data_IF_319995274467
#
_entry.id   IF_319995274467
#
_cell.length_a   1.000
_cell.length_b   1.000
_cell.length_c   1.000
_cell.angle_alpha   90.00
_cell.angle_beta   90.00
_cell.angle_gamma   90.00
#
_symmetry.space_group_name_H-M   'P 1'
#
loop_
_entity.id
_entity.type
_entity.pdbx_description
1 polymer ?
#
# COMPACT_ATOMS: atom_id res chain seq x y z
N UNK A 1 5.48 4.29 4.02
CA UNK A 1 5.78 3.74 2.66
C UNK A 1 6.85 3.46 3.26
N UNK A 2 7.08 2.20 2.64
CA UNK A 2 8.64 1.65 3.35
C UNK A 2 8.93 0.31 2.09
N UNK A 3 10.04 0.84 1.68
CA UNK A 3 10.89 0.12 0.41
C UNK A 3 11.98 -1.08 1.42
N UNK A 4 11.80 -1.86 0.98
CA UNK A 4 12.53 -2.90 1.71
C UNK A 4 13.37 -3.93 1.15
N UNK A 5 14.36 -4.72 1.63
CA UNK A 5 14.74 -6.00 1.07
C UNK A 5 14.76 -6.76 2.24
N UNK A 6 14.19 -7.83 2.29
CA UNK A 6 14.39 -9.26 2.91
C UNK A 6 14.52 -10.30 2.46
N UNK A 7 15.28 -11.10 3.71
CA UNK A 7 16.18 -12.63 2.46
C UNK A 7 15.30 -13.51 3.22
N UNK A 8 14.56 -14.41 2.95
CA UNK A 8 13.81 -15.38 3.48
C UNK A 8 14.89 -16.89 2.76
N UNK A 9 14.83 -17.74 3.80
CA UNK A 9 15.13 -19.45 3.64
C UNK A 9 14.50 -20.49 2.83
N UNK A 10 12.96 -19.92 2.51
CA UNK A 10 12.10 -20.69 1.70
C UNK A 10 11.16 -20.23 1.18
N UNK A 11 10.61 -20.98 0.62
CA UNK A 11 9.38 -20.54 -0.13
C UNK A 11 8.36 -19.78 0.78
N UNK A 12 8.75 -21.25 1.69
CA UNK A 12 7.35 -21.04 2.52
C UNK A 12 7.36 -19.67 3.44
N UNK A 13 8.49 -19.71 4.02
CA UNK A 13 8.50 -18.66 4.99
C UNK A 13 8.06 -16.95 3.93
N UNK A 14 8.39 -17.06 2.99
CA UNK A 14 8.04 -16.09 1.74
C UNK A 14 6.70 -15.70 2.16
N UNK A 15 5.60 -17.59 1.63
CA UNK A 15 4.37 -17.29 1.74
C UNK A 15 3.99 -16.63 2.87
N UNK A 16 4.27 -17.55 4.22
CA UNK A 16 3.85 -17.01 5.24
C UNK A 16 3.87 -15.38 5.72
N UNK A 17 4.93 -15.02 5.30
CA UNK A 17 4.96 -13.34 5.37
C UNK A 17 4.11 -12.70 4.00
N UNK A 18 3.43 -13.44 3.18
CA UNK A 18 3.04 -12.69 2.38
C UNK A 18 0.90 -12.85 3.25
N UNK A 19 0.40 -14.04 3.59
CA UNK A 19 -0.28 -14.16 4.01
C UNK A 19 -0.45 -13.44 5.45
N UNK A 20 0.67 -12.81 6.21
CA UNK A 20 0.55 -12.28 7.28
C UNK A 20 0.00 -10.97 7.01
N UNK A 21 0.70 -10.40 5.83
CA UNK A 21 0.56 -9.08 5.64
C UNK A 21 -0.94 -9.06 5.08
N UNK A 22 -1.41 -9.94 3.62
CA UNK A 22 -3.16 -10.34 3.93
C UNK A 22 -3.91 -9.90 4.64
N UNK A 23 -3.55 -10.92 5.63
CA UNK A 23 -4.44 -10.69 6.98
C UNK A 23 -4.20 -9.73 7.63
N UNK A 24 -3.45 -8.63 8.10
CA UNK A 24 -3.25 -7.53 8.15
C UNK A 24 -4.12 -6.00 7.68
N UNK A 25 -3.68 -6.22 6.05
CA UNK A 25 -4.63 -5.65 5.06
C UNK A 25 -6.48 -5.78 5.33
N UNK A 26 -6.39 -7.53 5.36
CA UNK A 26 -7.61 -7.26 5.29
C UNK A 26 -8.40 -6.86 7.06
N UNK A 27 -7.77 -6.94 8.27
CA UNK A 27 -8.21 -6.50 9.74
C UNK A 27 -8.19 -5.11 9.42
N UNK A 28 -7.34 -4.12 8.41
CA UNK A 28 -7.33 -2.97 8.57
C UNK A 28 -8.36 -2.63 7.79
N UNK A 29 -8.86 -2.94 6.66
CA UNK A 29 -9.51 -2.65 5.67
C UNK A 29 -11.19 -3.12 6.44
N UNK A 30 -11.10 -4.00 7.06
CA UNK A 30 -12.55 -3.91 7.95
C UNK A 30 -12.43 -3.27 8.77
N UNK A 31 -11.51 -2.70 9.69
CA UNK A 31 -11.92 -1.82 10.87
C UNK A 31 -12.08 -0.50 9.98
N UNK A 32 -11.40 0.09 8.83
CA UNK A 32 -11.87 1.35 8.68
C UNK A 32 -13.54 1.20 7.28
N UNK A 33 -13.67 0.17 7.12
CA UNK A 33 -14.77 -0.33 6.84
C UNK A 33 -15.95 0.41 7.38
N UNK A 34 -16.02 -0.52 9.03
CA UNK A 34 -17.00 -0.29 9.66
C UNK A 34 -16.96 0.67 10.36
N UNK A 35 -15.83 2.05 10.45
CA UNK A 35 -16.25 2.94 11.04
C UNK A 35 -16.67 3.96 9.91
N UNK A 36 -16.54 3.62 8.34
CA UNK A 36 -17.08 4.32 7.53
C UNK A 36 -18.13 3.77 7.76
N UNK A 37 -19.07 3.10 7.89
CA UNK A 37 -20.17 2.49 7.86
C UNK A 37 -21.00 2.99 8.81
N UNK A 38 -20.62 3.17 10.36
CA UNK A 38 -21.08 3.62 11.12
C UNK A 38 -21.12 5.32 10.75
N UNK A 39 -20.27 6.12 10.37
CA UNK A 39 -20.40 7.55 9.68
C UNK A 39 -21.21 7.80 8.60
N UNK A 40 -21.61 6.79 7.65
CA UNK A 40 -22.59 6.46 6.85
C UNK A 40 -23.86 6.34 7.51
N UNK A 41 -24.29 5.88 8.17
CA UNK A 41 -25.36 5.47 8.81
C UNK A 41 -25.95 6.81 10.17
N UNK A 42 -25.20 6.97 10.93
CA UNK A 42 -25.29 8.29 11.61
C UNK A 42 -25.83 9.47 10.89
N UNK A 43 -25.27 9.61 9.64
CA UNK A 43 -25.58 10.80 8.59
C UNK A 43 -26.68 10.39 8.07
N UNK A 44 -27.04 9.43 8.22
CA UNK A 44 -28.53 9.10 7.14
C UNK A 44 -30.38 8.92 8.03
N UNK A 45 -29.49 8.99 9.35
CA UNK A 45 -30.13 9.62 10.50
C UNK A 45 -30.91 10.99 10.60
N UNK A 46 -29.65 11.82 10.04
CA UNK A 46 -29.87 13.41 9.74
C UNK A 46 -30.51 14.05 8.72
N UNK A 47 -29.81 13.20 7.47
CA UNK A 47 -30.02 13.77 6.29
C UNK A 47 -30.09 12.63 4.91
N UNK A 48 -31.30 12.55 4.58
CA UNK A 48 -31.73 11.36 3.37
C UNK A 48 -29.94 11.00 2.62
N UNK A 49 -30.38 9.70 2.75
CA UNK A 49 -29.27 8.54 1.56
C UNK A 49 -28.83 8.86 0.68
N UNK A 50 -29.63 10.49 0.07
CA UNK A 50 -28.93 10.35 -1.48
C UNK A 50 -28.21 11.20 -1.90
N UNK A 51 -27.89 12.28 -1.65
CA UNK A 51 -27.03 13.33 -1.47
C UNK A 51 -26.01 13.09 -1.04
N UNK A 52 -25.18 12.29 0.16
CA UNK A 52 -23.69 12.03 0.38
C UNK A 52 -23.18 10.82 -0.03
N UNK A 53 -24.29 9.80 -0.97
CA UNK A 53 -23.83 8.64 -1.41
C UNK A 53 -22.96 9.45 -2.77
N UNK A 54 -23.54 10.29 -3.19
CA UNK A 54 -23.30 10.70 -4.51
C UNK A 54 -22.24 11.92 -4.54
N UNK A 55 -21.72 11.99 -3.54
CA UNK A 55 -20.55 13.29 -3.05
C UNK A 55 -19.54 12.21 -3.25
N UNK A 56 -19.78 11.11 -2.25
CA UNK A 56 -18.44 10.51 -2.41
C UNK A 56 -17.95 9.77 -3.71
N UNK A 57 -19.31 8.91 -4.68
CA UNK A 57 -18.96 8.31 -5.68
C UNK A 57 -18.07 9.14 -6.58
N UNK A 58 -18.52 10.67 -6.69
CA UNK A 58 -17.87 12.08 -7.57
C UNK A 58 -16.51 11.66 -7.33
N UNK A 59 -15.48 11.43 -6.06
CA UNK A 59 -14.49 11.84 -5.88
C UNK A 59 -13.58 10.41 -6.99
N UNK A 60 -13.61 8.92 -6.81
CA UNK A 60 -13.25 8.24 -6.91
C UNK A 60 -12.66 8.15 -8.33
N UNK A 61 -12.99 9.33 -9.31
CA UNK A 61 -13.14 9.64 -10.94
C UNK A 61 -11.79 10.65 -11.32
N UNK A 62 -11.26 11.10 -9.94
CA UNK A 62 -10.17 11.75 -9.98
C UNK A 62 -8.83 11.86 -9.64
N UNK A 63 -8.18 10.38 -10.40
CA UNK A 63 -6.87 9.89 -9.91
C UNK A 63 -6.25 9.56 -11.74
N UNK A 64 -6.17 10.33 -12.67
CA UNK A 64 -5.14 10.15 -14.09
C UNK A 64 -4.76 11.87 -14.06
N UNK A 65 -3.66 11.91 -13.74
CA UNK A 65 -3.16 12.75 -14.58
C UNK A 65 -1.43 12.75 -14.01
N UNK A 66 -0.71 11.77 -14.40
CA UNK A 66 0.80 12.30 -14.21
C UNK A 66 1.25 13.03 -15.19
N UNK A 67 1.59 14.20 -15.64
CA UNK A 67 2.82 14.50 -16.57
C UNK A 67 2.21 14.68 -18.05
N UNK A 68 1.91 16.17 -18.22
CA UNK A 68 2.92 16.52 -19.45
C UNK A 68 2.29 18.50 -19.68
N UNK A 69 3.81 18.95 -19.93
CA UNK A 69 3.47 20.50 -19.95
C UNK A 69 3.00 21.25 -20.96
N UNK A 70 2.55 22.38 -20.94
CA UNK A 70 1.40 22.81 -21.59
C UNK A 70 0.70 24.40 -21.26
N UNK A 71 1.23 25.18 -21.36
CA UNK A 71 0.76 26.81 -20.61
C UNK A 71 -0.64 27.01 -21.86
N UNK A 72 -1.85 27.16 -21.00
CA UNK A 72 -2.63 27.52 -21.52
C UNK A 72 -3.91 28.63 -20.03
N UNK A 73 -3.63 29.53 -19.92
CA UNK A 73 -4.25 30.43 -19.04
C UNK A 73 -5.53 30.25 -19.29
N UNK A 74 -6.14 29.52 -18.66
CA UNK A 74 -8.46 29.19 -19.19
C UNK A 74 -8.41 29.26 -17.23
N UNK A 75 -9.74 30.44 -16.77
CA UNK A 75 -10.23 30.69 -15.80
C UNK A 75 -11.28 29.12 -15.38
N UNK A 76 -10.54 28.54 -14.83
CA UNK A 76 -11.38 27.49 -14.46
C UNK A 76 -11.61 26.87 -12.69
N UNK A 77 -12.71 26.92 -12.37
CA UNK A 77 -13.36 26.62 -11.57
C UNK A 77 -12.63 25.42 -10.65
N UNK A 78 -11.60 25.73 -10.10
CA UNK A 78 -10.85 24.88 -9.54
C UNK A 78 -12.12 23.88 -8.56
N UNK A 79 -12.24 22.94 -9.23
CA UNK A 79 -12.71 21.58 -8.39
C UNK A 79 -11.97 21.48 -7.21
N UNK A 80 -11.73 22.09 -6.01
CA UNK A 80 -11.34 21.60 -5.37
C UNK A 80 -12.73 20.59 -4.50
N UNK A 81 -11.56 19.62 -3.68
CA UNK A 81 -12.00 18.54 -3.54
C UNK A 81 -12.65 19.20 -1.77
N UNK A 82 -13.98 19.23 -2.31
CA UNK A 82 -15.24 19.97 -1.12
C UNK A 82 -14.33 19.91 0.37
N UNK A 83 -13.93 20.98 1.03
CA UNK A 83 -13.69 20.94 2.51
C UNK A 83 -12.67 20.74 2.89
N UNK A 84 -11.53 20.82 1.61
CA UNK A 84 -9.66 20.30 2.25
C UNK A 84 -8.97 21.39 1.84
N UNK A 85 -8.47 21.71 3.05
CA UNK A 85 -7.40 23.42 3.00
C UNK A 85 -6.10 22.54 2.93
N UNK A 86 -5.29 22.97 1.60
CA UNK A 86 -3.99 22.85 1.70
C UNK A 86 -2.87 23.64 2.86
N UNK A 87 -1.86 22.87 4.10
CA UNK A 87 -1.36 23.47 4.74
C UNK A 87 0.26 22.71 4.15
N UNK A 88 0.78 22.92 3.59
CA UNK A 88 2.78 22.31 2.73
C UNK A 88 1.85 21.89 2.25
N UNK A 89 2.66 20.09 2.69
CA UNK A 89 2.58 19.15 2.08
C UNK A 89 1.18 18.25 2.76
N UNK A 90 0.62 18.61 3.60
CA UNK A 90 -0.28 18.19 4.19
C UNK A 90 -1.43 18.59 3.84
N UNK A 91 -3.01 18.06 3.90
CA UNK A 91 -4.34 18.46 3.87
C UNK A 91 -5.19 18.38 4.90
N UNK A 92 -5.84 19.75 5.17
CA UNK A 92 -6.64 19.64 6.79
C UNK A 92 -7.92 19.77 5.74
N UNK A 93 -8.79 19.17 7.20
CA UNK A 93 -10.88 19.51 7.04
C UNK A 93 -11.21 19.43 7.98
N UNK A 94 -11.59 20.89 8.45
CA UNK A 94 -12.84 20.43 9.18
C UNK A 94 -14.30 19.96 9.54
N UNK A 95 -14.37 19.59 8.13
CA UNK A 95 -16.08 19.00 7.48
C UNK A 95 -16.16 17.46 7.95
N UNK A 96 -17.11 17.09 8.51
CA UNK A 96 -17.79 15.50 8.80
C UNK A 96 -17.18 14.59 7.95
N UNK A 97 -17.53 15.35 6.35
CA UNK A 97 -17.38 14.51 5.54
C UNK A 97 -15.99 13.90 5.04
N UNK A 98 -14.55 14.74 5.37
CA UNK A 98 -13.12 14.71 5.61
C UNK A 98 -12.96 13.29 6.23
N UNK A 99 -13.31 13.21 6.96
CA UNK A 99 -13.10 11.58 7.70
C UNK A 99 -13.53 10.55 6.88
N UNK A 100 -15.00 10.70 6.42
CA UNK A 100 -16.02 9.67 5.43
C UNK A 100 -14.66 9.77 3.88
N UNK A 101 -14.06 10.57 3.78
CA UNK A 101 -13.32 10.93 2.08
C UNK A 101 -11.73 10.05 2.79
N UNK A 102 -11.20 10.13 3.71
CA UNK A 102 -10.14 9.53 3.90
C UNK A 102 -10.06 7.61 4.34
N UNK A 103 -11.14 7.59 4.49
CA UNK A 103 -11.52 6.06 4.87
C UNK A 103 -12.11 5.12 3.65
N UNK A 104 -12.95 5.88 3.06
CA UNK A 104 -12.91 5.47 1.70
C UNK A 104 -11.73 5.23 0.92
N UNK A 105 -10.92 6.50 0.81
CA UNK A 105 -9.76 6.04 -0.49
C UNK A 105 -8.67 5.22 0.32
N UNK A 106 -8.38 5.03 1.66
CA UNK A 106 -8.08 3.85 2.48
C UNK A 106 -8.34 2.59 1.76
N UNK A 107 -9.98 2.16 2.13
CA UNK A 107 -10.52 1.01 1.91
C UNK A 107 -9.96 0.39 0.60
N UNK A 108 -10.44 1.47 -0.54
CA UNK A 108 -10.14 1.09 -1.69
C UNK A 108 -8.24 0.46 -2.50
N UNK A 109 -7.82 2.00 -1.38
CA UNK A 109 -6.34 1.65 -1.79
C UNK A 109 -5.60 -0.06 -1.18
N UNK A 110 -6.41 0.00 0.29
CA UNK A 110 -5.77 -1.18 1.05
C UNK A 110 -6.41 -2.89 -0.19
N UNK A 111 -7.80 -2.81 -0.82
CA UNK A 111 -8.36 -3.65 -1.46
C UNK A 111 -7.46 -3.57 -2.83
N UNK A 112 -7.22 -3.15 -3.22
CA UNK A 112 -5.91 -2.80 -4.50
C UNK A 112 -4.70 -3.55 -4.11
N UNK A 113 -4.40 -3.50 -2.99
CA UNK A 113 -3.32 -3.73 -2.58
C UNK A 113 -3.17 -5.51 -1.82
N UNK A 114 -4.73 -5.52 -1.39
CA UNK A 114 -4.57 -7.11 -1.12
C UNK A 114 -4.65 -7.59 -2.68
N UNK A 115 -5.28 -7.35 -3.15
CA UNK A 115 -5.66 -8.43 -4.76
C UNK A 115 -3.96 -8.34 -5.27
N UNK A 116 -2.96 -7.26 -5.25
CA UNK A 116 -1.58 -7.47 -5.61
C UNK A 116 -0.88 -8.41 -5.05
N UNK A 117 -1.47 -8.67 -3.43
CA UNK A 117 -0.61 -9.55 -2.71
C UNK A 117 -1.12 -11.24 -2.92
N UNK A 118 -2.34 -11.64 -3.41
CA UNK A 118 -2.90 -12.60 -3.74
C UNK A 118 -2.63 -13.00 -4.66
N UNK A 119 -2.57 -12.09 -5.60
CA UNK A 119 -1.79 -12.56 -7.25
C UNK A 119 -0.01 -12.78 -6.86
N UNK A 120 0.45 -11.96 -6.09
CA UNK A 120 1.78 -12.79 -5.96
C UNK A 120 2.13 -14.08 -5.05
N UNK A 121 1.38 -14.07 -4.56
CA UNK A 121 0.88 -15.54 -3.28
C UNK A 121 0.65 -16.41 -4.57
N UNK A 122 -0.23 -16.55 -5.64
CA UNK A 122 -0.11 -17.59 -6.43
C UNK A 122 0.78 -17.88 -7.16
N UNK A 123 1.71 -16.75 -7.29
CA UNK A 123 3.02 -16.60 -8.63
C UNK A 123 3.99 -17.51 -7.39
N UNK A 124 3.87 -17.41 -5.94
CA UNK A 124 4.91 -17.96 -5.82
C UNK A 124 4.45 -19.09 -5.63
N UNK A 125 3.19 -20.03 -5.18
CA UNK A 125 2.72 -21.36 -4.58
C UNK A 125 2.99 -22.12 -6.38
N UNK A 126 2.61 -21.43 -7.31
CA UNK A 126 3.35 -21.88 -8.63
C UNK A 126 5.65 -21.97 -8.83
N UNK A 127 5.90 -21.49 -8.32
CA UNK A 127 7.26 -20.90 -8.03
C UNK A 127 7.51 -22.25 -7.07
N UNK A 128 6.91 -22.56 -6.11
CA UNK A 128 6.88 -24.17 -5.56
C UNK A 128 6.69 -25.12 -6.39
N UNK A 129 5.69 -24.79 -6.86
CA UNK A 129 5.66 -26.30 -7.92
C UNK A 129 6.86 -26.39 -8.61
N UNK A 130 7.49 -25.70 -8.98
CA UNK A 130 8.74 -25.79 -10.45
C UNK A 130 10.12 -26.63 -9.61
N UNK A 131 9.86 -26.88 -8.39
CA UNK A 131 10.89 -27.21 -7.50
C UNK A 131 12.03 -26.44 -7.89
N UNK A 132 12.77 -25.43 -6.89
CA UNK A 132 14.08 -24.93 -7.61
C UNK A 132 15.13 -25.55 -6.61
N UNK A 133 14.76 -26.79 -5.49
CA UNK A 133 15.86 -27.59 -5.07
C UNK A 133 16.00 -27.01 -3.44
N UNK A 134 17.09 -27.59 -2.95
CA UNK A 134 17.05 -27.07 -1.27
C UNK A 134 18.28 -26.23 -1.33
N UNK A 135 18.55 -24.96 -0.22
CA UNK A 135 19.22 -24.66 0.33
C UNK A 135 19.33 -23.18 -0.73
N UNK A 136 18.21 -22.59 -0.82
CA UNK A 136 17.99 -21.50 -1.51
C UNK A 136 17.28 -20.11 -0.44
N UNK A 137 18.43 -19.16 -0.93
CA UNK A 137 17.94 -17.71 -0.27
C UNK A 137 17.21 -16.75 -1.36
N UNK A 138 16.17 -16.30 -0.41
CA UNK A 138 15.29 -15.58 -1.69
C UNK A 138 15.73 -14.00 -1.28
N UNK A 139 16.01 -13.31 -1.67
CA UNK A 139 16.38 -12.04 -1.46
C UNK A 139 15.56 -10.91 -2.53
N UNK A 140 14.59 -10.88 -1.91
CA UNK A 140 13.46 -9.95 -1.98
C UNK A 140 13.15 -8.23 -2.15
N UNK A 141 12.78 -8.08 -3.15
CA UNK A 141 12.45 -6.06 -2.85
C UNK A 141 11.17 -6.04 -2.95
N UNK A 142 10.49 -5.61 -1.39
CA UNK A 142 9.33 -5.75 -1.17
C UNK A 142 9.17 -3.96 -1.27
N UNK A 143 8.28 -3.57 -2.11
CA UNK A 143 7.74 -2.31 -2.30
C UNK A 143 6.21 -2.02 -1.73
N UNK A 144 6.23 -0.95 -0.91
CA UNK A 144 4.83 -0.92 -0.33
C UNK A 144 4.04 -1.84 0.17
N UNK A 145 5.19 -2.89 0.96
CA UNK A 145 4.46 -4.21 1.81
C UNK A 145 4.03 -5.22 0.59
N UNK A 146 4.55 -4.94 -0.96
CA UNK A 146 4.14 -5.82 -2.35
C UNK A 146 5.75 -6.59 -2.59
N UNK A 147 6.11 -7.63 -2.84
CA UNK A 147 6.84 -8.29 -3.38
C UNK A 147 6.82 -7.90 -4.93
N UNK A 148 7.93 -7.35 -5.36
CA UNK A 148 8.16 -7.01 -6.85
C UNK A 148 9.27 -8.13 -7.81
N UNK A 149 10.31 -7.97 -6.86
CA UNK A 149 11.67 -8.57 -7.33
C UNK A 149 12.30 -9.80 -6.56
N UNK A 150 12.42 -10.53 -6.92
CA UNK A 150 13.14 -11.96 -5.92
C UNK A 150 14.36 -12.23 -6.81
N UNK A 151 15.62 -12.32 -6.26
CA UNK A 151 16.78 -12.71 -6.57
C UNK A 151 16.93 -13.97 -5.70
N UNK A 152 17.42 -14.97 -6.37
CA UNK A 152 17.56 -16.29 -6.25
C UNK A 152 19.48 -16.73 -5.78
N UNK A 153 19.83 -17.62 -4.29
CA UNK A 153 21.32 -17.35 -4.17
C UNK A 153 21.10 -18.78 -3.74
N UNK A 154 21.90 -19.41 -3.89
CA UNK A 154 22.53 -21.36 -3.88
C UNK A 154 23.14 -21.05 -2.58
N UNK A 155 22.97 -21.39 -1.20
CA UNK A 155 23.83 -21.59 0.04
C UNK A 155 25.05 -21.99 0.02
N UNK A 156 25.15 -23.31 -0.79
CA UNK A 156 26.42 -24.23 -0.92
C UNK A 156 27.11 -24.68 -2.49
N UNK A 157 27.24 -23.23 -3.24
CA UNK A 157 28.03 -23.65 -4.41
C UNK A 157 28.62 -22.37 -4.68
N UNK A 158 30.09 -23.46 -4.66
CA UNK A 158 31.62 -22.41 -5.19
C UNK A 158 31.50 -20.68 -5.75
N UNK A 159 31.95 -20.63 -4.34
CA UNK A 159 33.30 -19.34 -4.65
C UNK A 159 32.74 -18.27 -6.08
N UNK A 160 31.97 -17.32 -5.71
CA UNK A 160 32.35 -15.90 -6.52
C UNK A 160 31.64 -14.52 -5.33
N UNK A 161 30.88 -14.92 -4.55
CA UNK A 161 29.99 -14.04 -4.19
C UNK A 161 30.39 -13.48 -2.57
N UNK A 162 31.06 -14.06 -1.82
CA UNK A 162 31.83 -13.82 -0.41
C UNK A 162 31.81 -12.35 -0.56
N UNK A 163 31.66 -11.20 -1.42
CA UNK A 163 32.02 -9.74 -1.50
C UNK A 163 31.19 -8.79 -0.77
N UNK A 164 29.60 -9.72 -0.52
CA UNK A 164 29.00 -8.60 0.15
C UNK A 164 28.22 -8.55 1.38
N UNK A 165 29.65 -8.22 2.92
CA UNK A 165 28.65 -8.01 3.99
C UNK A 165 28.56 -6.60 4.01
N UNK A 166 27.50 -6.76 4.38
CA UNK A 166 26.73 -5.19 4.60
C UNK A 166 27.06 -4.95 6.02
N UNK A 167 27.83 -4.80 6.73
CA UNK A 167 28.46 -4.21 7.84
C UNK A 167 27.52 -3.00 8.47
N UNK A 168 26.66 -2.92 8.73
CA UNK A 168 25.77 -1.52 9.22
C UNK A 168 26.45 -1.82 10.77
N UNK A 169 27.34 -1.08 11.12
CA UNK A 169 27.87 -0.70 12.42
C UNK A 169 26.58 1.14 12.19
N UNK A 170 25.33 0.42 13.16
CA UNK A 170 24.71 1.74 13.31
C UNK A 170 25.53 2.10 14.62
N UNK A 171 25.99 3.33 14.94
CA UNK A 171 26.60 3.88 15.56
C UNK A 171 25.91 5.12 15.98
N UNK A 172 24.68 5.59 16.49
CA UNK A 172 24.38 6.65 16.87
C UNK A 172 24.87 7.31 17.91
N UNK A 173 25.49 8.42 17.48
CA UNK A 173 26.39 9.21 18.38
C UNK A 173 24.95 10.60 18.19
N UNK A 174 24.61 10.52 19.64
CA UNK A 174 24.02 11.55 20.20
C UNK A 174 24.80 13.02 20.27
N UNK A 175 24.24 14.18 19.49
CA UNK A 175 24.68 15.66 19.79
C UNK A 175 24.04 16.28 21.32
N UNK A 176 25.04 16.21 22.11
CA UNK A 176 24.78 17.40 23.34
C UNK A 176 24.03 18.86 22.80
#
# INVERSE_FOLDING_TARGET
MVTEIRNFHSLRELSENLEQEISFCKAASEEYGERLGNILRDNKEDHGDEEWFKALSGIQGSGKDANSGGKKKGKGKNRRKAGWIPFKDIMLSKETHGEAQILFEAVEEIKTKIAQLEKVREDIEDLKRLGLGEDIIYITYIHEGVPEKIVLYKQNGDDDHSKFQFNTKISMLCPT
#
